data_IF_663988287749
#
_entry.id   IF_663988287749
#
_cell.length_a   1.000
_cell.length_b   1.000
_cell.length_c   1.000
_cell.angle_alpha   90.00
_cell.angle_beta   90.00
_cell.angle_gamma   90.00
#
_symmetry.space_group_name_H-M   'P 1'
#
loop_
_entity.id
_entity.type
_entity.pdbx_description
1 polymer ?
#
# COMPACT_ATOMS: atom_id res chain seq x y z
N UNK A 1 16.11 -0.35 5.91
CA UNK A 1 17.13 0.93 6.34
C UNK A 1 16.52 2.49 6.61
N UNK A 2 17.17 2.25 7.60
CA UNK A 2 17.14 3.81 8.60
C UNK A 2 18.34 4.22 8.79
N UNK A 3 17.80 5.91 8.48
CA UNK A 3 19.04 6.98 9.16
C UNK A 3 18.49 8.07 9.82
N UNK A 4 19.03 8.51 11.00
CA UNK A 4 19.00 9.23 11.86
C UNK A 4 20.05 10.25 11.92
N UNK A 5 20.38 11.95 11.26
CA UNK A 5 21.56 12.17 10.87
C UNK A 5 20.68 13.85 12.14
N UNK A 6 21.54 13.96 12.57
CA UNK A 6 21.49 15.64 13.51
C UNK A 6 23.06 16.06 13.45
N UNK A 7 22.63 17.94 12.71
CA UNK A 7 23.77 19.07 12.59
C UNK A 7 23.43 19.78 13.16
N UNK A 8 24.01 19.50 14.28
CA UNK A 8 24.61 21.62 15.27
C UNK A 8 24.97 22.39 14.16
N UNK A 9 24.58 22.80 13.34
CA UNK A 9 25.16 24.27 12.97
C UNK A 9 25.50 25.34 13.49
N UNK A 10 24.75 25.94 14.56
CA UNK A 10 25.59 26.80 15.44
C UNK A 10 24.39 26.28 16.83
N UNK A 11 24.88 26.91 18.14
CA UNK A 11 23.90 26.52 19.12
C UNK A 11 22.50 27.08 19.66
N UNK A 12 22.17 27.73 18.35
CA UNK A 12 21.26 27.91 18.25
C UNK A 12 19.91 27.13 16.98
N UNK A 13 20.93 27.10 16.02
CA UNK A 13 19.70 26.22 14.94
C UNK A 13 20.62 24.48 14.93
N UNK A 14 19.48 23.86 14.93
CA UNK A 14 19.90 21.90 14.41
C UNK A 14 19.30 21.96 13.12
N UNK A 15 19.41 21.08 12.54
CA UNK A 15 18.92 20.39 11.48
C UNK A 15 18.65 18.61 11.72
N UNK A 16 17.81 18.48 11.55
CA UNK A 16 17.77 16.59 11.84
C UNK A 16 17.29 16.11 10.83
N UNK A 17 17.80 15.35 9.98
CA UNK A 17 17.26 14.39 9.00
C UNK A 17 17.17 13.03 9.45
N UNK A 18 15.78 12.23 9.15
CA UNK A 18 15.41 11.44 9.54
C UNK A 18 14.48 10.52 8.06
N UNK A 19 15.65 9.71 7.74
CA UNK A 19 15.50 8.51 6.19
C UNK A 19 14.98 7.30 6.54
N UNK A 20 14.38 6.79 6.04
CA UNK A 20 13.86 5.42 5.77
C UNK A 20 13.09 4.81 4.74
N UNK A 21 13.78 3.54 4.16
CA UNK A 21 13.80 2.78 2.76
C UNK A 21 13.01 1.63 3.76
N UNK A 22 12.51 1.03 2.97
CA UNK A 22 11.91 -0.74 2.89
C UNK A 22 11.67 -0.98 1.48
N UNK A 23 11.42 -2.18 1.39
CA UNK A 23 11.25 -3.33 -0.06
C UNK A 23 10.67 -4.54 0.94
N UNK A 24 9.58 -4.37 0.34
CA UNK A 24 8.96 -6.29 0.37
C UNK A 24 8.62 -7.12 -0.92
N UNK A 25 8.96 -7.82 -0.97
CA UNK A 25 8.52 -8.69 -1.99
C UNK A 25 8.00 -10.50 -1.37
N UNK A 26 6.45 -10.30 -1.77
CA UNK A 26 5.73 -11.76 -1.65
C UNK A 26 4.97 -12.33 -2.46
N UNK A 27 5.49 -13.33 -2.61
CA UNK A 27 5.13 -14.26 -3.67
C UNK A 27 4.31 -15.54 -3.34
N UNK A 28 2.91 -16.09 -3.87
CA UNK A 28 2.29 -17.29 -3.29
C UNK A 28 1.69 -17.78 -4.36
N UNK A 29 1.53 -19.56 -4.53
CA UNK A 29 0.71 -19.66 -5.22
C UNK A 29 -0.69 -19.73 -5.51
N UNK A 30 -1.59 -20.05 -6.47
CA UNK A 30 -2.98 -20.09 -6.16
C UNK A 30 -3.61 -18.63 -7.18
N UNK A 31 -4.91 -18.76 -6.87
CA UNK A 31 -6.37 -17.71 -7.57
C UNK A 31 -6.01 -16.75 -6.30
N UNK A 32 -6.20 -15.49 -6.98
CA UNK A 32 -6.34 -14.04 -6.04
C UNK A 32 -7.61 -14.85 -5.05
N UNK A 33 -7.53 -14.18 -3.63
CA UNK A 33 -8.15 -14.49 -2.63
C UNK A 33 -7.13 -15.91 -1.73
N UNK A 34 -6.29 -16.13 -2.45
CA UNK A 34 -5.40 -17.63 -1.98
C UNK A 34 -5.04 -17.93 -0.73
N UNK A 35 -5.11 -17.40 0.41
CA UNK A 35 -4.36 -17.54 1.58
C UNK A 35 -5.38 -18.41 1.86
N UNK A 36 -6.78 -17.92 1.90
CA UNK A 36 -7.81 -19.12 2.46
C UNK A 36 -8.93 -20.30 1.39
N UNK A 37 -8.42 -19.65 0.07
CA UNK A 37 -8.13 -20.69 -0.85
C UNK A 37 -7.62 -21.79 -1.28
N UNK A 38 -6.11 -21.40 -0.81
CA UNK A 38 -5.22 -22.87 -0.77
C UNK A 38 -5.56 -23.61 0.10
N UNK A 39 -6.07 -23.00 1.49
CA UNK A 39 -6.08 -23.58 2.58
C UNK A 39 -7.37 -24.66 2.61
N UNK A 40 -8.39 -23.75 1.79
CA UNK A 40 -9.92 -24.42 1.48
C UNK A 40 -9.98 -25.69 0.39
N UNK A 41 -8.94 -25.86 -0.57
CA UNK A 41 -8.74 -26.47 -1.88
C UNK A 41 -7.34 -27.65 -1.14
N UNK A 42 -6.28 -27.35 0.11
CA UNK A 42 -5.77 -28.31 0.30
C UNK A 42 -6.67 -29.43 1.60
N UNK A 43 -7.84 -28.72 1.88
CA UNK A 43 -8.53 -29.91 2.69
C UNK A 43 -9.50 -30.29 2.17
N UNK A 44 -10.12 -29.69 0.91
CA UNK A 44 -11.15 -30.61 0.64
C UNK A 44 -10.72 -31.18 -0.97
N UNK A 45 -9.14 -30.60 -1.77
CA UNK A 45 -8.99 -31.76 -2.10
C UNK A 45 -8.42 -33.91 -1.52
N UNK A 46 -9.31 -34.21 -2.48
CA UNK A 46 -8.31 -35.67 -1.75
C UNK A 46 -7.09 -35.70 -1.68
N UNK A 47 -6.70 -35.66 -0.75
CA UNK A 47 -5.30 -35.86 -0.43
C UNK A 47 -4.83 -36.77 -1.11
N UNK A 48 -3.69 -36.71 -1.85
CA UNK A 48 -2.67 -37.46 -2.65
C UNK A 48 -2.59 -38.68 -3.51
N UNK A 49 -3.76 -39.44 -3.41
CA UNK A 49 -4.07 -40.53 -4.10
C UNK A 49 -3.10 -40.39 -5.60
N UNK A 50 -3.15 -39.90 -5.91
CA UNK A 50 -2.36 -39.66 -7.08
C UNK A 50 -2.04 -37.99 -7.95
N UNK A 51 -0.70 -38.21 -7.40
CA UNK A 51 0.09 -36.57 -7.61
C UNK A 51 0.19 -36.29 -9.35
N UNK A 52 0.70 -37.17 -10.00
CA UNK A 52 0.79 -36.83 -11.77
C UNK A 52 1.19 -38.36 -11.87
N UNK A 53 0.27 -38.33 -13.37
CA UNK A 53 0.22 -39.66 -13.73
C UNK A 53 1.58 -39.69 -14.49
N UNK A 54 1.85 -41.53 -14.80
CA UNK A 54 3.38 -41.33 -15.23
C UNK A 54 3.69 -40.93 -16.60
N UNK A 55 2.87 -40.71 -16.84
CA UNK A 55 2.68 -39.53 -18.85
C UNK A 55 3.33 -38.37 -18.30
N UNK A 56 3.09 -37.68 -17.15
CA UNK A 56 3.38 -36.53 -16.73
C UNK A 56 2.21 -35.72 -16.78
N UNK A 57 0.74 -36.45 -17.39
CA UNK A 57 -0.75 -35.36 -17.13
C UNK A 57 -0.78 -35.01 -15.59
N UNK A 58 -1.69 -34.05 -15.82
CA UNK A 58 -2.55 -33.57 -14.31
C UNK A 58 -3.31 -34.61 -14.24
N UNK A 59 -3.74 -34.15 -13.04
CA UNK A 59 -4.41 -35.06 -11.99
C UNK A 59 -6.13 -35.43 -12.62
N UNK A 60 -6.62 -36.24 -12.24
CA UNK A 60 -8.20 -36.65 -12.21
C UNK A 60 -9.09 -35.47 -11.98
N UNK A 61 -9.92 -35.22 -12.57
CA UNK A 61 -11.29 -34.14 -11.44
C UNK A 61 -12.18 -35.44 -11.11
N UNK A 62 -12.36 -35.16 -10.00
CA UNK A 62 -13.41 -35.50 -9.19
C UNK A 62 -14.38 -34.75 -8.87
N UNK A 63 -15.83 -35.07 -9.43
CA UNK A 63 -16.80 -34.44 -9.42
C UNK A 63 -17.61 -34.52 -8.24
N UNK A 64 -17.64 -33.51 -7.44
CA UNK A 64 -18.32 -33.68 -6.08
C UNK A 64 -19.27 -32.72 -5.80
N UNK A 65 -20.66 -33.08 -6.15
CA UNK A 65 -21.79 -32.01 -6.19
C UNK A 65 -21.76 -30.89 -7.14
N UNK A 66 -22.05 -29.74 -7.54
CA UNK A 66 -22.30 -28.68 -7.73
C UNK A 66 -20.41 -28.06 -7.67
N UNK A 67 -19.60 -28.02 -7.61
CA UNK A 67 -17.97 -28.20 -7.07
C UNK A 67 -17.09 -29.18 -7.93
N UNK A 68 -16.47 -28.79 -9.15
CA UNK A 68 -15.81 -29.82 -9.57
C UNK A 68 -13.88 -29.09 -8.74
N UNK A 69 -14.07 -30.48 -7.62
CA UNK A 69 -13.11 -30.18 -6.84
C UNK A 69 -11.63 -31.01 -7.96
N UNK A 70 -10.71 -30.50 -8.49
CA UNK A 70 -9.92 -31.04 -9.08
C UNK A 70 -8.53 -31.84 -8.37
N UNK A 71 -8.52 -32.88 -8.24
CA UNK A 71 -7.22 -33.62 -7.66
C UNK A 71 -5.99 -33.23 -8.44
N UNK A 72 -5.23 -32.45 -7.96
CA UNK A 72 -4.13 -32.16 -8.47
C UNK A 72 -3.82 -30.42 -8.43
N UNK A 73 -5.04 -29.73 -8.21
CA UNK A 73 -4.88 -28.50 -8.05
C UNK A 73 -3.28 -27.67 -6.95
N UNK A 74 -3.17 -28.59 -6.36
CA UNK A 74 -1.49 -28.50 -5.54
C UNK A 74 -1.00 -29.17 -6.41
N UNK A 75 -0.67 -29.55 -7.26
CA UNK A 75 0.52 -29.70 -7.86
C UNK A 75 0.51 -28.66 -8.92
N UNK A 76 -0.71 -28.28 -9.56
CA UNK A 76 -0.66 -27.41 -10.65
C UNK A 76 -0.11 -25.74 -10.34
N UNK A 77 -0.23 -26.08 -8.86
CA UNK A 77 -0.16 -24.50 -8.28
C UNK A 77 1.58 -24.64 -7.51
N UNK A 78 1.90 -25.78 -7.54
CA UNK A 78 3.51 -25.66 -7.27
C UNK A 78 4.24 -26.28 -8.72
N UNK A 79 3.67 -26.04 -9.36
CA UNK A 79 4.53 -26.16 -10.88
C UNK A 79 4.65 -24.54 -11.28
N UNK A 80 4.32 -23.57 -10.62
CA UNK A 80 4.32 -21.97 -10.70
C UNK A 80 3.15 -21.69 -11.82
N UNK A 81 2.32 -22.53 -12.31
CA UNK A 81 1.23 -22.38 -13.02
C UNK A 81 0.20 -21.09 -12.77
N UNK A 82 -0.37 -20.59 -11.72
CA UNK A 82 -0.23 -19.60 -10.92
C UNK A 82 0.33 -18.90 -10.12
N UNK A 83 0.32 -17.57 -10.56
CA UNK A 83 1.52 -17.14 -9.66
C UNK A 83 0.86 -15.46 -9.13
N UNK A 84 1.09 -14.94 -7.69
CA UNK A 84 0.87 -14.18 -7.37
C UNK A 84 1.68 -13.56 -6.88
N UNK A 85 2.04 -12.09 -6.98
CA UNK A 85 3.65 -11.75 -6.63
C UNK A 85 2.77 -10.36 -6.07
N UNK A 86 2.89 -9.94 -4.73
CA UNK A 86 2.68 -8.34 -4.21
C UNK A 86 4.53 -8.08 -4.01
N UNK A 87 4.46 -6.84 -4.32
CA UNK A 87 5.75 -6.12 -3.91
C UNK A 87 5.89 -4.56 -3.61
N UNK A 88 6.10 -4.24 -2.35
CA UNK A 88 6.27 -2.51 -1.70
C UNK A 88 7.28 -2.36 -1.95
N UNK A 89 7.56 -0.73 -2.09
CA UNK A 89 8.46 -0.64 -2.16
C UNK A 89 7.70 1.23 -1.20
N UNK A 90 8.44 1.77 0.11
CA UNK A 90 8.43 2.64 0.68
C UNK A 90 9.81 3.67 1.19
N UNK A 91 9.67 4.77 0.52
CA UNK A 91 10.44 6.21 0.99
C UNK A 91 9.97 6.65 2.78
N UNK A 92 10.12 7.12 2.91
CA UNK A 92 9.92 8.09 3.92
C UNK A 92 11.57 9.17 4.35
N UNK A 93 11.36 10.36 4.17
CA UNK A 93 12.02 11.68 4.23
C UNK A 93 11.75 12.49 5.18
N UNK A 94 11.95 12.97 6.03
CA UNK A 94 11.82 13.94 7.28
C UNK A 94 12.79 14.94 7.62
N UNK A 95 12.95 16.25 7.17
CA UNK A 95 14.05 17.01 7.50
C UNK A 95 13.33 18.09 8.75
N UNK A 96 13.81 18.31 9.68
CA UNK A 96 13.40 19.03 10.72
C UNK A 96 14.22 20.24 11.18
N UNK A 97 13.82 21.34 11.05
CA UNK A 97 14.60 22.50 11.18
C UNK A 97 14.25 23.11 12.32
N UNK A 98 15.37 22.87 14.10
CA UNK A 98 15.24 23.21 15.23
C UNK A 98 15.88 24.93 15.61
N UNK A 99 15.24 25.84 15.47
CA UNK A 99 15.99 27.16 15.80
C UNK A 99 15.33 27.82 17.32
N UNK A 100 16.36 28.24 18.15
CA UNK A 100 16.45 28.35 19.22
C UNK A 100 16.86 30.26 19.65
N UNK A 101 16.87 31.08 18.83
CA UNK A 101 17.62 32.30 18.67
C UNK A 101 17.54 33.14 19.98
N UNK A 102 16.36 32.78 21.23
CA UNK A 102 16.87 33.52 22.44
C UNK A 102 16.45 32.71 23.40
N UNK A 103 16.46 32.86 24.45
CA UNK A 103 16.31 32.11 25.75
C UNK A 103 14.59 32.29 25.54
N UNK A 104 14.05 30.66 25.59
CA UNK A 104 12.64 30.47 25.95
C UNK A 104 11.82 30.63 24.04
N UNK A 105 12.41 30.76 23.27
CA UNK A 105 11.81 30.67 22.44
C UNK A 105 12.54 29.61 21.46
N UNK A 106 11.56 28.61 20.95
CA UNK A 106 11.39 27.74 20.34
C UNK A 106 11.01 27.86 18.50
N UNK A 107 10.94 28.02 17.62
CA UNK A 107 10.67 27.57 16.30
C UNK A 107 11.43 26.24 15.67
N UNK A 108 10.20 25.17 15.82
CA UNK A 108 10.27 23.81 14.89
C UNK A 108 9.46 24.08 13.86
N UNK A 109 10.31 23.24 12.67
CA UNK A 109 9.74 23.43 11.40
C UNK A 109 10.35 22.14 10.42
N UNK A 110 9.29 21.06 9.90
CA UNK A 110 9.40 19.90 9.37
C UNK A 110 8.70 19.79 8.07
N UNK A 111 9.37 19.28 7.18
CA UNK A 111 9.17 18.78 6.10
C UNK A 111 9.42 16.98 6.06
N UNK A 112 8.19 16.90 5.56
CA UNK A 112 7.94 14.85 5.41
C UNK A 112 7.82 15.19 4.11
N UNK A 113 8.26 14.32 3.42
CA UNK A 113 8.05 13.24 2.05
C UNK A 113 7.57 11.62 2.58
N UNK A 114 6.73 11.02 1.58
CA UNK A 114 6.88 9.94 1.60
C UNK A 114 5.97 9.22 0.31
N UNK A 115 6.46 8.20 -0.11
CA UNK A 115 6.12 7.48 -1.67
C UNK A 115 6.33 6.14 -1.26
N UNK A 116 5.03 5.70 -1.54
CA UNK A 116 4.79 4.36 -1.37
C UNK A 116 4.62 3.74 -2.72
N UNK A 117 5.28 2.75 -3.71
CA UNK A 117 4.92 1.92 -4.84
C UNK A 117 4.81 0.60 -4.85
N UNK A 118 3.34 0.66 -5.06
CA UNK A 118 2.94 -0.96 -5.00
C UNK A 118 3.07 -1.83 -6.04
N UNK A 119 3.20 -3.00 -6.24
CA UNK A 119 2.65 -3.33 -7.37
C UNK A 119 1.84 -5.13 -7.13
N UNK A 120 0.99 -5.82 -7.41
CA UNK A 120 0.35 -6.59 -7.81
C UNK A 120 0.39 -7.32 -8.97
N UNK A 121 0.30 -8.29 -8.76
CA UNK A 121 0.59 -9.26 -9.94
C UNK A 121 -0.29 -10.21 -9.56
N UNK A 122 -1.66 -10.81 -10.72
CA UNK A 122 -1.72 -12.07 -10.46
C UNK A 122 -1.63 -12.74 -11.88
N UNK A 123 -1.33 -13.77 -12.07
CA UNK A 123 -1.15 -14.96 -13.20
C UNK A 123 -1.86 -15.65 -12.77
N UNK A 124 -3.26 -16.44 -13.42
CA UNK A 124 -3.76 -17.63 -13.97
C UNK A 124 -3.65 -18.36 -15.08
N UNK A 125 -3.26 -19.73 -15.33
CA UNK A 125 -2.84 -20.11 -16.49
C UNK A 125 -4.15 -21.03 -16.50
N UNK A 126 -4.21 -21.51 -18.43
CA UNK A 126 -5.30 -22.27 -18.00
C UNK A 126 -4.91 -23.53 -17.69
N UNK A 127 -5.79 -24.70 -16.97
CA UNK A 127 -6.05 -25.74 -16.39
C UNK A 127 -6.35 -26.77 -17.39
N UNK A 128 -5.72 -28.25 -17.11
CA UNK A 128 -6.22 -29.15 -18.10
C UNK A 128 -5.73 -30.40 -17.08
N UNK A 129 -6.32 -31.38 -16.92
CA UNK A 129 -6.50 -32.51 -16.11
C UNK A 129 -6.54 -34.24 -17.25
N UNK A 130 -5.98 -34.72 -16.59
CA UNK A 130 -6.09 -36.51 -17.23
C UNK A 130 -7.61 -36.79 -16.70
N UNK A 131 -8.21 -36.83 -17.56
CA UNK A 131 -9.61 -38.01 -17.67
C UNK A 131 -9.43 -39.39 -17.25
N UNK A 132 -8.17 -40.20 -18.22
CA UNK A 132 -7.73 -41.20 -17.78
C UNK A 132 -6.39 -40.97 -18.88
N UNK A 133 -5.27 -42.28 -18.27
CA UNK A 133 -4.06 -42.04 -19.07
C UNK A 133 -4.20 -41.37 -20.34
N UNK A 134 -3.31 -40.69 -20.75
CA UNK A 134 -3.45 -40.84 -22.56
C UNK A 134 -4.76 -39.79 -22.80
N UNK A 135 -5.70 -39.19 -21.74
CA UNK A 135 -6.86 -38.59 -22.10
C UNK A 135 -6.65 -37.09 -21.55
N UNK A 136 -5.87 -36.20 -21.82
CA UNK A 136 -6.41 -34.72 -21.41
C UNK A 136 -6.97 -33.86 -21.45
N UNK A 137 -7.73 -33.36 -21.41
CA UNK A 137 -9.17 -32.35 -20.68
C UNK A 137 -8.67 -31.15 -20.32
N UNK A 138 -9.05 -30.12 -21.41
CA UNK A 138 -9.08 -29.00 -20.81
C UNK A 138 -10.36 -27.94 -20.09
N UNK A 139 -9.90 -26.99 -18.81
CA UNK A 139 -10.83 -27.01 -17.64
C UNK A 139 -11.38 -25.76 -18.79
N UNK A 140 -12.72 -25.76 -19.51
CA UNK A 140 -13.19 -25.01 -19.79
C UNK A 140 -14.44 -24.44 -19.07
N UNK A 141 -14.48 -24.38 -17.97
CA UNK A 141 -15.61 -24.14 -16.99
C UNK A 141 -15.20 -23.46 -15.63
N UNK A 142 -15.29 -22.52 -15.30
CA UNK A 142 -14.93 -21.56 -14.40
C UNK A 142 -13.63 -20.77 -14.24
N UNK A 143 -13.96 -19.51 -13.61
CA UNK A 143 -13.20 -18.51 -13.85
C UNK A 143 -11.31 -18.90 -13.58
N UNK A 144 -11.42 -19.88 -12.87
CA UNK A 144 -10.33 -20.27 -11.81
C UNK A 144 -9.01 -20.49 -12.47
N UNK A 145 -9.34 -21.02 -14.14
CA UNK A 145 -8.40 -21.14 -14.45
C UNK A 145 -8.42 -21.20 -16.34
N UNK A 146 -9.28 -20.02 -16.61
CA UNK A 146 -9.13 -18.74 -17.48
C UNK A 146 -7.77 -18.06 -17.74
N UNK A 147 -7.24 -18.56 -18.54
CA UNK A 147 -5.68 -17.81 -19.24
C UNK A 147 -5.89 -16.21 -18.42
N UNK A 148 -5.13 -15.36 -18.05
CA UNK A 148 -5.11 -14.36 -17.22
C UNK A 148 -4.08 -13.91 -16.62
N UNK A 149 -4.07 -12.60 -17.33
CA UNK A 149 -2.12 -11.85 -16.68
C UNK A 149 -2.81 -10.73 -15.64
N UNK A 150 -3.17 -10.16 -15.12
CA UNK A 150 -3.53 -9.13 -13.76
C UNK A 150 -2.09 -8.44 -13.76
N UNK A 151 -2.20 -7.03 -13.72
CA UNK A 151 -1.22 -6.56 -12.82
C UNK A 151 -1.85 -4.79 -12.51
N UNK A 152 -1.65 -4.25 -11.22
CA UNK A 152 -2.03 -3.67 -10.68
C UNK A 152 -0.80 -2.03 -10.09
N UNK A 153 -0.38 -1.42 -10.41
CA UNK A 153 0.62 -0.69 -10.26
C UNK A 153 -0.18 0.56 -9.39
N UNK A 154 0.39 0.49 -8.45
CA UNK A 154 -0.46 1.90 -7.08
C UNK A 154 0.50 2.68 -6.12
N UNK A 155 0.93 4.45 -7.12
CA UNK A 155 1.76 5.02 -6.21
C UNK A 155 1.12 6.36 -5.37
N UNK A 156 1.67 6.47 -4.66
CA UNK A 156 0.98 7.50 -3.13
C UNK A 156 2.49 8.01 -2.89
N UNK A 157 2.15 9.53 -3.37
CA UNK A 157 3.19 10.58 -2.79
C UNK A 157 1.95 11.58 -1.25
N UNK A 158 3.08 11.87 -0.74
CA UNK A 158 2.42 12.25 0.53
C UNK A 158 3.70 13.03 0.91
N UNK A 159 2.90 14.76 1.30
CA UNK A 159 3.86 15.86 1.93
C UNK A 159 2.74 16.35 2.78
N UNK A 160 4.06 16.80 3.66
CA UNK A 160 3.81 17.43 4.95
C UNK A 160 4.80 18.24 5.33
N UNK A 161 4.05 19.68 5.63
CA UNK A 161 4.46 21.05 6.83
C UNK A 161 4.08 21.12 7.92
N UNK A 162 4.83 20.85 8.86
CA UNK A 162 4.43 21.33 10.14
C UNK A 162 5.98 23.01 10.46
N UNK A 163 4.67 23.88 10.57
CA UNK A 163 5.51 24.62 11.38
C UNK A 163 4.98 25.39 12.64
N UNK A 164 5.53 25.18 13.63
CA UNK A 164 5.37 25.96 15.11
C UNK A 164 6.26 27.10 15.77
N UNK A 165 6.02 27.65 16.31
CA UNK A 165 6.72 28.56 17.32
C UNK A 165 6.36 28.66 18.61
N UNK A 166 7.32 28.15 19.69
CA UNK A 166 6.98 28.15 21.36
C UNK A 166 7.82 29.50 21.77
N UNK A 167 6.74 30.09 22.61
CA UNK A 167 7.89 30.92 24.02
C UNK A 167 7.37 30.19 25.08
N UNK A 168 8.19 30.45 25.73
CA UNK A 168 8.13 30.26 27.62
C UNK A 168 8.35 31.27 27.71
N UNK A 169 8.00 32.12 29.54
CA UNK A 169 8.70 32.64 29.83
C UNK A 169 8.24 32.53 31.59
N UNK A 170 8.90 32.74 32.27
CA UNK A 170 8.67 32.98 34.40
C UNK A 170 8.86 34.20 34.82
N UNK A 171 7.93 35.06 34.44
CA UNK A 171 7.57 36.31 35.11
C UNK A 171 7.30 36.49 36.91
N UNK A 172 8.84 36.78 37.17
CA UNK A 172 9.09 36.81 38.82
C UNK A 172 9.58 35.58 39.01
N UNK A 173 8.91 34.71 40.25
CA UNK A 173 9.61 33.64 40.36
C UNK A 173 8.27 32.78 40.38
N UNK A 174 6.74 32.84 39.46
CA UNK A 174 5.67 32.46 40.14
C UNK A 174 5.04 32.87 38.99
N UNK A 175 5.15 33.32 38.36
CA UNK A 175 4.04 33.00 36.65
C UNK A 175 4.23 32.67 35.23
N UNK A 176 3.90 31.14 35.57
CA UNK A 176 4.79 30.28 34.22
C UNK A 176 4.19 30.82 33.04
N UNK A 177 4.27 31.37 31.91
CA UNK A 177 3.44 31.50 30.85
C UNK A 177 4.35 30.60 29.70
N UNK A 178 3.43 29.88 28.56
CA UNK A 178 3.80 29.41 27.43
C UNK A 178 2.85 29.31 26.38
N UNK A 179 3.02 29.66 25.39
CA UNK A 179 2.46 30.12 23.87
C UNK A 179 3.03 29.39 22.81
N UNK A 180 2.21 28.52 22.27
CA UNK A 180 2.50 27.82 20.93
C UNK A 180 1.62 28.37 20.33
N UNK A 181 2.28 28.82 19.03
CA UNK A 181 1.22 28.93 17.50
C UNK A 181 1.83 27.69 17.12
N UNK A 182 1.22 27.27 15.57
CA UNK A 182 1.47 26.83 14.51
C UNK A 182 0.73 26.65 13.52
N UNK A 183 1.35 25.78 11.94
CA UNK A 183 0.60 25.97 10.54
C UNK A 183 1.23 24.20 10.76
N UNK A 184 0.28 23.92 9.74
CA UNK A 184 0.17 22.10 9.08
C UNK A 184 -0.18 22.12 8.18
N UNK A 185 0.28 21.47 7.22
CA UNK A 185 -0.04 21.16 5.72
C UNK A 185 0.06 19.88 4.96
N UNK A 186 -1.18 19.14 4.88
CA UNK A 186 -0.35 18.14 4.17
C UNK A 186 -1.31 17.99 3.18
N UNK A 187 -0.39 17.13 2.12
CA UNK A 187 -1.37 16.38 0.65
C UNK A 187 -0.92 15.37 0.63
N UNK A 188 -2.08 14.46 -0.19
CA UNK A 188 -1.79 13.11 -0.44
C UNK A 188 -2.45 12.80 -2.06
N UNK A 189 -1.23 12.34 -2.92
CA UNK A 189 -1.77 11.66 -4.20
C UNK A 189 -1.89 10.41 -4.28
N UNK A 190 -2.55 9.75 -4.65
CA UNK A 190 -2.48 8.46 -5.35
C UNK A 190 -2.78 7.98 -6.71
N UNK A 191 -2.27 7.75 -7.65
CA UNK A 191 -2.59 7.03 -8.59
C UNK A 191 -2.27 5.54 -8.68
N UNK A 192 -3.62 5.13 -9.60
CA UNK A 192 -3.56 3.88 -9.76
C UNK A 192 -3.62 3.12 -11.46
N UNK A 193 -3.29 2.06 -11.55
CA UNK A 193 -3.27 1.96 -13.40
C UNK A 193 -3.50 0.57 -13.23
N UNK A 194 -4.55 -0.38 -13.65
CA UNK A 194 -4.63 -1.79 -13.60
C UNK A 194 -4.68 -2.43 -15.38
N UNK A 195 -4.26 -2.99 -15.42
CA UNK A 195 -4.05 -3.90 -16.50
C UNK A 195 -4.44 -5.29 -16.39
N UNK A 196 -5.42 -5.72 -17.22
CA UNK A 196 -5.76 -7.44 -17.40
C UNK A 196 -5.54 -7.85 -18.88
N UNK A 197 -5.31 -8.82 -18.95
CA UNK A 197 -4.81 -9.45 -20.59
C UNK A 197 -5.21 -10.96 -20.43
N UNK A 198 -5.94 -11.46 -21.27
CA UNK A 198 -6.32 -12.90 -21.70
C UNK A 198 -5.39 -13.59 -22.28
N UNK A 199 -5.52 -14.58 -22.32
CA UNK A 199 -5.02 -15.65 -23.43
C UNK A 199 -3.71 -15.13 -23.81
N UNK A 200 -2.65 -15.69 -23.24
CA UNK A 200 -1.30 -15.09 -23.33
C UNK A 200 -0.86 -16.79 -24.14
N UNK A 201 0.09 -16.23 -25.02
CA UNK A 201 1.00 -17.76 -25.81
C UNK A 201 1.91 -18.00 -24.87
N UNK A 202 2.69 -17.48 -23.48
CA UNK A 202 3.86 -18.03 -22.76
C UNK A 202 2.88 -18.58 -21.15
N UNK A 203 2.71 -19.68 -20.79
CA UNK A 203 2.45 -19.72 -19.29
C UNK A 203 3.68 -19.26 -18.72
N UNK A 204 4.48 -19.14 -18.64
CA UNK A 204 5.64 -18.66 -18.13
C UNK A 204 6.67 -16.97 -18.57
N UNK A 205 6.34 -16.45 -18.91
CA UNK A 205 5.84 -15.18 -19.39
C UNK A 205 5.15 -14.08 -19.18
N UNK A 206 5.62 -13.70 -18.19
CA UNK A 206 4.12 -12.39 -17.49
C UNK A 206 4.55 -11.04 -18.05
N UNK A 207 4.19 -11.07 -19.59
CA UNK A 207 4.13 -10.18 -20.41
C UNK A 207 2.96 -9.62 -21.35
N UNK A 208 2.69 -8.28 -21.23
CA UNK A 208 1.39 -8.11 -21.77
C UNK A 208 1.39 -8.02 -23.52
N UNK A 209 3.06 -7.84 -23.74
CA UNK A 209 3.50 -8.28 -25.30
C UNK A 209 2.72 -9.71 -25.91
N UNK A 210 2.83 -10.56 -25.29
CA UNK A 210 1.96 -11.79 -25.16
C UNK A 210 1.38 -12.22 -25.18
N UNK A 211 0.06 -11.51 -25.06
CA UNK A 211 -1.15 -11.36 -25.34
C UNK A 211 -1.61 -12.04 -26.47
N UNK A 212 -2.77 -13.17 -26.68
CA UNK A 212 -3.47 -13.38 -27.94
C UNK A 212 -4.55 -12.14 -28.67
N UNK A 213 -4.52 -12.79 -29.10
CA UNK A 213 -5.67 -11.27 -30.18
C UNK A 213 -7.01 -11.92 -30.37
N UNK A 214 -7.77 -11.18 -30.42
CA UNK A 214 -9.42 -11.47 -30.64
C UNK A 214 -9.78 -11.83 -32.17
N UNK A 215 -10.58 -12.22 -32.76
CA UNK A 215 -10.54 -12.71 -34.07
C UNK A 215 -11.04 -11.39 -34.94
N UNK A 216 -10.98 -9.72 -34.16
CA UNK A 216 -10.91 -8.75 -35.28
C UNK A 216 -9.07 -8.41 -35.21
N UNK A 217 -8.25 -9.05 -34.39
CA UNK A 217 -6.34 -9.13 -34.67
C UNK A 217 -6.37 -7.46 -33.35
N UNK A 218 -7.26 -7.36 -32.65
CA UNK A 218 -6.68 -6.30 -31.66
C UNK A 218 -6.48 -7.45 -30.49
N UNK A 219 -5.60 -6.99 -29.31
CA UNK A 219 -5.36 -7.63 -28.01
C UNK A 219 -6.53 -7.93 -26.79
N UNK A 220 -7.04 -9.43 -26.68
CA UNK A 220 -8.02 -8.55 -25.44
C UNK A 220 -7.30 -8.33 -24.01
N UNK A 221 -7.09 -6.70 -23.98
CA UNK A 221 -6.74 -5.98 -22.96
C UNK A 221 -7.96 -5.46 -22.81
N UNK A 222 -7.76 -5.60 -20.96
CA UNK A 222 -8.81 -4.21 -20.71
C UNK A 222 -7.96 -3.41 -19.38
N UNK A 223 -7.88 -2.10 -19.59
CA UNK A 223 -6.98 -1.17 -19.13
C UNK A 223 -8.08 -0.49 -18.21
N UNK A 224 -7.74 -0.06 -17.11
CA UNK A 224 -8.25 0.96 -15.72
C UNK A 224 -7.36 1.57 -15.21
N UNK A 225 -7.62 2.78 -14.34
CA UNK A 225 -7.04 3.55 -13.05
C UNK A 225 -7.71 4.34 -12.97
N UNK A 226 -7.12 4.78 -12.20
CA UNK A 226 -7.69 6.24 -11.47
C UNK A 226 -6.63 7.02 -10.06
N UNK A 227 -7.35 8.07 -9.99
CA UNK A 227 -6.33 9.37 -9.17
C UNK A 227 -7.09 9.95 -8.37
N UNK A 228 -6.25 9.99 -6.96
CA UNK A 228 -7.26 10.82 -6.26
C UNK A 228 -6.37 11.52 -5.29
N UNK A 229 -6.54 12.62 -4.97
CA UNK A 229 -5.97 14.05 -4.21
C UNK A 229 -6.39 14.55 -3.22
N UNK A 230 -5.96 14.89 -2.19
CA UNK A 230 -6.96 15.98 -0.68
C UNK A 230 -5.42 16.26 -0.44
N UNK A 231 -6.00 17.77 0.13
CA UNK A 231 -5.05 18.73 0.71
C UNK A 231 -5.64 19.04 2.41
N UNK A 232 -5.02 18.93 3.02
CA UNK A 232 -5.50 19.22 4.79
C UNK A 232 -4.57 20.38 5.39
N UNK A 233 -5.06 21.40 5.89
CA UNK A 233 -3.76 22.65 6.57
C UNK A 233 -5.03 22.83 7.62
N UNK A 234 -4.21 23.16 8.68
CA UNK A 234 -5.01 23.63 9.98
C UNK A 234 -3.94 25.15 10.28
N UNK A 235 -4.60 25.89 11.36
CA UNK A 235 -3.54 27.10 12.26
C UNK A 235 -4.40 26.70 13.41
N UNK A 236 -3.54 26.52 14.65
CA UNK A 236 -3.49 26.06 15.79
C UNK A 236 -2.56 27.25 16.71
N UNK A 237 -3.92 27.22 17.85
CA UNK A 237 -2.81 28.09 18.96
C UNK A 237 -2.82 27.18 20.38
N UNK A 238 -2.38 27.52 21.42
CA UNK A 238 -2.16 27.17 22.38
C UNK A 238 -1.45 28.06 23.18
N UNK A 239 -2.51 28.14 24.69
CA UNK A 239 -1.59 29.54 25.36
C UNK A 239 -1.68 28.67 26.96
N UNK A 240 -0.74 28.22 27.88
CA UNK A 240 -0.70 27.67 29.23
C UNK A 240 0.14 28.69 30.06
N UNK A 241 -0.95 29.18 31.37
CA UNK A 241 -0.29 29.80 32.68
C UNK A 241 -0.60 28.84 33.96
N UNK A 242 0.75 29.19 34.75
CA UNK A 242 0.95 28.50 35.73
C UNK A 242 1.17 29.89 36.96
N UNK A 243 0.05 29.76 38.11
CA UNK A 243 0.48 30.25 39.13
C UNK A 243 1.23 29.43 39.82
N UNK A 244 2.50 29.51 40.88
CA UNK A 244 2.99 28.80 41.88
C UNK A 244 2.51 27.34 41.97
N UNK A 245 2.19 27.04 40.44
CA UNK A 245 2.06 25.27 40.43
C UNK A 245 1.04 24.92 41.09
N UNK A 246 -0.04 26.15 41.20
CA UNK A 246 -1.50 25.72 42.06
C UNK A 246 -2.42 25.97 41.42
N UNK A 247 -2.38 27.02 40.21
CA UNK A 247 -3.39 27.68 39.41
C UNK A 247 -2.81 27.46 38.08
N UNK A 248 -3.83 26.06 37.09
CA UNK A 248 -3.20 25.92 35.77
C UNK A 248 -4.45 26.58 34.76
N UNK A 249 -4.10 26.87 34.07
CA UNK A 249 -4.91 27.45 33.07
C UNK A 249 -4.41 27.03 31.27
N UNK A 250 -5.38 26.27 30.87
CA UNK A 250 -5.06 25.84 29.37
C UNK A 250 -6.27 26.56 28.23
N UNK A 251 -5.60 27.02 27.20
CA UNK A 251 -6.54 27.46 26.44
C UNK A 251 -6.06 27.18 24.81
N UNK A 252 -7.11 25.84 23.91
CA UNK A 252 -6.02 25.70 22.28
C UNK A 252 -7.34 26.10 22.00
N UNK A 253 -6.71 26.08 20.82
CA UNK A 253 -8.32 26.40 19.86
C UNK A 253 -7.28 25.99 18.53
N UNK A 254 -8.05 25.61 17.20
CA UNK A 254 -7.75 24.75 15.86
C UNK A 254 -8.64 25.34 15.08
N UNK A 255 -7.93 26.18 13.61
CA UNK A 255 -8.46 26.06 12.68
C UNK A 255 -8.28 25.61 11.60
N UNK A 256 -8.89 24.20 10.78
CA UNK A 256 -8.89 23.15 10.00
C UNK A 256 -9.54 23.43 8.84
N UNK A 257 -8.83 23.54 7.68
CA UNK A 257 -9.51 23.10 6.19
C UNK A 257 -9.31 22.14 5.38
N UNK A 258 -9.80 21.45 4.69
CA UNK A 258 -9.82 20.07 4.25
C UNK A 258 -10.44 20.19 2.28
N UNK A 259 -9.95 19.83 1.73
CA UNK A 259 -10.17 20.19 -0.31
C UNK A 259 -11.66 18.69 0.04
N UNK A 260 -11.63 18.23 0.59
CA UNK A 260 -12.88 17.13 0.87
C UNK A 260 -14.44 17.54 0.79
N UNK A 261 -13.85 18.83 1.22
CA UNK A 261 -15.73 19.11 1.18
C UNK A 261 -15.78 20.30 0.50
N UNK A 262 -16.70 20.60 0.10
CA UNK A 262 -17.20 21.85 -1.15
C UNK A 262 -16.59 23.36 -0.42
N UNK A 263 -16.95 24.03 -1.42
CA UNK A 263 -16.02 25.53 -1.16
C UNK A 263 -17.16 26.01 -0.90
N UNK A 264 -16.38 26.96 0.03
CA UNK A 264 -17.75 27.09 1.34
C UNK A 264 -17.79 26.69 2.60
N UNK A 265 -17.45 25.31 2.22
CA UNK A 265 -17.58 24.66 3.76
C UNK A 265 -15.63 23.84 4.28
N UNK A 266 -15.29 24.27 3.51
CA UNK A 266 -13.71 22.97 4.06
C UNK A 266 -13.55 24.06 5.03
N UNK A 267 -13.85 24.80 5.76
CA UNK A 267 -13.16 25.27 7.25
C UNK A 267 -13.82 25.30 8.73
N UNK A 268 -13.43 24.60 9.44
CA UNK A 268 -13.82 24.69 10.77
C UNK A 268 -13.06 25.34 12.07
N UNK A 269 -13.63 25.79 13.00
CA UNK A 269 -13.02 25.88 14.43
C UNK A 269 -13.72 25.30 15.16
N UNK A 270 -12.36 24.61 15.93
CA UNK A 270 -12.09 23.67 17.22
C UNK A 270 -11.89 23.98 18.16
#
# INVERSE_FOLDING_TARGET
FRSKIDFNITDWFKITNNTSFWSEKYSYPGVSGAETSFSLMTVHALASYVPVLPDGGSLYKTQYNTYTIMDGMVVYMEKDGHRNMDKKRAFTNTTEFTLTPLKGLSIVGNFTYKMNANRTMNRVVNGSYSASPGNIVDITTGSYFKDKLYETFTNHDYYQVNLFGTYEHTFGEHHNFKAMVGYNYETKYLKDVKATGYHSFSENLDDFNLLGTKEDGEKELALSGGQNEYALMGYFARFNYDYKGKYLVELSGRYDGTSRFARGQRWGFF
#
